data_IF_774533422817
#
_entry.id   IF_774533422817
#
_cell.length_a   1.000
_cell.length_b   1.000
_cell.length_c   1.000
_cell.angle_alpha   90.00
_cell.angle_beta   90.00
_cell.angle_gamma   90.00
#
_symmetry.space_group_name_H-M   'P 1'
#
loop_
_entity.id
_entity.type
_entity.pdbx_description
1 polymer ?
#
# COMPACT_ATOMS: atom_id res chain seq x y z
N UNK A 1 11.08 -10.07 4.45
CA UNK A 1 11.23 -8.93 4.91
C UNK A 1 9.45 -8.86 6.04
N UNK A 2 9.81 -9.49 7.16
CA UNK A 2 8.61 -9.60 7.94
C UNK A 2 8.86 -8.16 9.33
N UNK A 3 8.22 -7.02 9.13
CA UNK A 3 8.13 -6.38 10.02
C UNK A 3 6.93 -6.04 10.55
N UNK A 4 6.59 -5.69 11.58
CA UNK A 4 5.04 -5.16 11.79
C UNK A 4 4.75 -4.26 11.36
N UNK A 5 5.34 -3.20 10.91
CA UNK A 5 4.79 -1.99 10.47
C UNK A 5 4.55 -2.53 8.86
N UNK A 6 5.42 -3.16 7.83
CA UNK A 6 5.20 -3.87 6.89
C UNK A 6 3.32 -4.34 7.12
N UNK A 7 3.20 -5.36 7.43
CA UNK A 7 2.58 -6.27 7.51
C UNK A 7 1.09 -5.26 8.24
N UNK A 8 1.60 -4.61 8.92
CA UNK A 8 -0.18 -3.35 8.71
C UNK A 8 -0.41 -2.36 7.79
N UNK A 9 0.29 -1.82 7.15
CA UNK A 9 0.40 -1.62 6.42
C UNK A 9 -0.51 -2.06 5.23
N UNK A 10 -0.03 -3.36 4.68
CA UNK A 10 -0.56 -4.66 4.02
C UNK A 10 -1.89 -4.76 4.57
N UNK A 11 -2.18 -5.03 5.53
CA UNK A 11 -3.61 -5.19 5.75
C UNK A 11 -4.17 -4.29 5.76
N UNK A 12 -3.95 -3.21 6.18
CA UNK A 12 -4.68 -1.98 5.58
C UNK A 12 -5.37 -1.94 4.27
N UNK A 13 -4.90 -2.32 3.20
CA UNK A 13 -5.41 -2.45 1.85
C UNK A 13 -5.76 -3.82 1.31
N UNK A 14 -5.23 -4.64 1.95
CA UNK A 14 -6.03 -5.87 1.82
C UNK A 14 -7.38 -6.32 2.24
N UNK A 15 -7.72 -5.68 3.39
CA UNK A 15 -8.76 -4.99 3.85
C UNK A 15 -9.73 -3.90 3.47
N UNK A 16 -9.22 -3.27 2.61
CA UNK A 16 -9.84 -2.08 1.58
C UNK A 16 -10.21 -3.35 0.54
N UNK A 17 -9.52 -3.76 0.09
CA UNK A 17 -9.73 -4.75 -1.60
C UNK A 17 -10.38 -6.01 -0.99
N UNK A 18 -11.34 -6.06 0.06
CA UNK A 18 -11.64 -7.14 0.65
C UNK A 18 -10.83 -8.83 0.41
N UNK A 19 -9.77 -8.65 0.77
CA UNK A 19 -8.78 -10.01 0.27
C UNK A 19 -9.02 -10.43 1.63
N UNK A 20 -8.71 -11.54 2.30
CA UNK A 20 -8.05 -11.97 3.02
C UNK A 20 -6.72 -12.79 2.95
N UNK A 21 -5.34 -11.31 3.50
CA UNK A 21 -4.38 -11.87 3.38
C UNK A 21 -3.18 -12.04 4.43
N UNK A 22 -2.13 -13.16 3.84
CA UNK A 22 -1.64 -13.69 4.70
C UNK A 22 -0.36 -13.50 3.66
N UNK A 23 0.91 -12.28 4.60
CA UNK A 23 1.81 -12.14 3.81
C UNK A 23 2.63 -13.14 3.25
N UNK A 24 2.92 -13.39 2.10
CA UNK A 24 3.43 -14.84 1.48
C UNK A 24 5.05 -14.68 1.68
N UNK A 25 6.05 -15.50 1.92
CA UNK A 25 7.35 -14.85 1.75
C UNK A 25 8.02 -14.46 1.09
N UNK A 26 7.41 -14.55 -0.20
CA UNK A 26 8.61 -13.85 -1.50
C UNK A 26 7.62 -12.89 -1.72
N UNK A 27 7.89 -11.53 -2.21
CA UNK A 27 7.41 -10.65 -3.21
C UNK A 27 6.89 -11.05 -4.61
N UNK A 28 7.67 -12.23 -4.67
CA UNK A 28 7.31 -12.35 -6.08
C UNK A 28 5.84 -13.27 -6.31
N UNK A 29 5.91 -13.53 -5.31
CA UNK A 29 4.14 -14.81 -4.90
C UNK A 29 3.18 -14.01 -5.04
N UNK A 30 3.14 -12.29 -4.45
CA UNK A 30 2.21 -11.88 -3.83
C UNK A 30 1.98 -10.56 -5.49
N UNK A 31 3.07 -10.13 -5.96
CA UNK A 31 2.84 -9.66 -7.73
C UNK A 31 2.24 -11.05 -8.55
N UNK A 32 2.43 -12.16 -8.52
CA UNK A 32 2.07 -12.92 -8.78
C UNK A 32 0.39 -13.67 -8.59
N UNK A 33 0.40 -13.71 -7.81
CA UNK A 33 -1.01 -13.92 -7.24
C UNK A 33 -2.32 -12.26 -7.65
N UNK A 34 -1.83 -10.79 -7.84
CA UNK A 34 -2.64 -10.34 -8.43
C UNK A 34 -2.49 -9.77 -9.74
N UNK A 35 -1.56 -10.29 -10.44
CA UNK A 35 -1.27 -10.40 -11.79
C UNK A 35 -2.53 -11.84 -12.09
N UNK A 36 -2.67 -12.93 -11.73
CA UNK A 36 -2.94 -13.80 -12.13
C UNK A 36 -4.65 -13.65 -11.84
N UNK A 37 -4.76 -12.35 -11.47
CA UNK A 37 -6.13 -11.88 -10.42
C UNK A 37 -7.03 -11.59 -11.87
N UNK A 38 -6.64 -10.73 -12.74
CA UNK A 38 -7.28 -10.24 -14.29
C UNK A 38 -7.58 -8.92 -13.43
N UNK A 39 -8.17 -8.61 -14.80
CA UNK A 39 -9.26 -6.92 -14.14
C UNK A 39 -9.07 -6.33 -15.60
N UNK A 40 -9.84 -5.04 -15.10
CA UNK A 40 -9.19 -3.96 -15.86
C UNK A 40 -7.92 -3.44 -16.01
N UNK A 41 -7.55 -2.54 -17.67
CA UNK A 41 -6.68 -2.23 -17.24
C UNK A 41 -6.37 -0.75 -16.23
N UNK A 42 -7.14 -0.67 -15.56
CA UNK A 42 -7.11 0.50 -14.73
C UNK A 42 -6.85 -0.16 -12.91
N UNK A 43 -7.51 -1.28 -13.49
CA UNK A 43 -7.46 -2.46 -11.62
C UNK A 43 -5.88 -2.90 -11.66
N UNK A 44 -5.61 -3.82 -13.36
CA UNK A 44 -3.78 -4.12 -13.43
C UNK A 44 -2.83 -2.68 -13.03
N UNK A 45 -3.30 -1.41 -13.07
CA UNK A 45 -1.81 -0.14 -12.84
C UNK A 45 -2.74 -0.01 -11.41
N UNK A 46 -3.54 -0.30 -10.93
CA UNK A 46 -3.39 -0.63 -9.28
C UNK A 46 -2.71 -1.06 -8.32
N UNK A 47 -3.34 -2.61 -8.87
CA UNK A 47 -1.85 -3.72 -8.61
C UNK A 47 -0.82 -3.46 -8.41
N UNK A 48 -0.50 -2.33 -9.61
CA UNK A 48 1.27 -2.39 -9.78
C UNK A 48 1.59 -1.05 -8.85
N UNK A 49 0.75 -0.37 -8.44
CA UNK A 49 0.97 1.07 -8.07
C UNK A 49 0.88 0.52 -6.20
N UNK A 50 0.12 0.03 -5.94
CA UNK A 50 -0.33 -0.16 -4.78
C UNK A 50 1.50 -0.78 -3.59
N UNK A 51 1.97 -2.08 -4.24
CA UNK A 51 3.23 -2.70 -3.79
C UNK A 51 4.16 -1.38 -3.97
N UNK A 52 4.33 -0.92 -5.00
CA UNK A 52 5.80 0.08 -5.53
C UNK A 52 5.53 0.93 -4.18
N UNK A 53 4.22 1.73 -3.87
CA UNK A 53 4.29 2.92 -2.57
C UNK A 53 4.59 2.82 -1.75
N UNK A 54 3.92 0.90 -1.19
CA UNK A 54 4.45 0.03 0.19
C UNK A 54 6.08 0.23 -0.08
N UNK A 55 6.26 -0.80 -0.93
CA UNK A 55 7.87 -0.41 -0.64
C UNK A 55 8.82 0.73 -0.51
N UNK A 56 8.17 1.53 -1.64
CA UNK A 56 9.21 2.77 -1.34
C UNK A 56 9.06 3.67 -0.31
N UNK A 57 7.70 3.62 0.22
CA UNK A 57 7.74 4.88 1.77
C UNK A 57 8.37 3.65 2.54
N UNK A 58 8.57 2.28 2.78
CA UNK A 58 9.35 1.26 3.58
C UNK A 58 10.75 2.03 3.83
N UNK A 59 11.24 1.65 2.38
CA UNK A 59 12.66 2.08 2.23
C UNK A 59 12.71 3.20 2.54
N UNK A 60 12.43 4.16 2.26
CA UNK A 60 12.45 5.80 2.88
C UNK A 60 12.72 5.89 4.10
N UNK A 61 11.64 4.91 5.23
CA UNK A 61 11.68 5.01 6.97
C UNK A 61 12.42 3.87 7.16
N UNK A 62 12.96 3.38 6.35
CA UNK A 62 14.45 2.60 6.96
C UNK A 62 15.78 3.26 6.73
N UNK A 63 15.76 3.87 5.99
CA UNK A 63 16.90 5.16 5.12
C UNK A 63 16.99 6.02 6.19
N UNK A 64 16.02 6.55 6.41
CA UNK A 64 16.06 7.83 7.67
C UNK A 64 15.65 7.93 8.85
N UNK A 65 15.60 6.28 9.50
CA UNK A 65 15.64 5.81 10.92
C UNK A 65 17.34 5.52 10.78
N UNK A 66 18.52 5.02 9.59
CA UNK A 66 19.42 4.77 9.65
C UNK A 66 20.51 5.99 9.80
N UNK A 67 20.17 7.07 8.68
CA UNK A 67 21.05 7.90 8.18
C UNK A 67 20.76 9.01 8.80
N UNK A 68 19.53 9.24 9.36
CA UNK A 68 19.34 10.68 10.11
C UNK A 68 18.84 10.50 11.79
N UNK A 69 18.68 9.03 12.31
CA UNK A 69 18.18 9.09 13.40
C UNK A 69 16.57 8.75 13.73
N UNK A 70 15.46 9.26 12.72
CA UNK A 70 14.14 9.65 13.26
C UNK A 70 13.68 8.42 12.42
N UNK A 71 12.09 8.53 13.68
CA UNK A 71 11.39 7.45 13.03
C UNK A 71 9.92 8.08 13.11
N UNK A 72 9.10 6.97 11.80
CA UNK A 72 7.84 8.08 11.65
C UNK A 72 6.99 6.63 12.30
N UNK A 73 5.98 7.39 13.07
CA UNK A 73 4.65 6.86 13.75
C UNK A 73 4.17 5.82 12.94
N UNK A 74 3.37 4.56 13.15
CA UNK A 74 2.56 3.99 12.20
C UNK A 74 1.61 4.25 11.31
N UNK A 75 0.96 5.83 11.90
CA UNK A 75 -0.04 6.41 11.12
C UNK A 75 0.41 7.40 10.21
N UNK A 76 1.83 8.15 10.88
CA UNK A 76 2.48 8.79 9.43
C UNK A 76 2.67 7.76 8.36
N UNK A 77 2.91 6.67 8.81
CA UNK A 77 3.62 5.73 7.71
C UNK A 77 2.72 5.42 6.60
N UNK A 78 1.64 5.25 7.16
CA UNK A 78 0.04 4.81 6.63
C UNK A 78 -0.39 5.65 5.82
N UNK A 79 -0.63 7.42 6.17
CA UNK A 79 -0.39 8.45 5.22
C UNK A 79 0.96 8.61 4.73
N UNK A 80 1.77 8.47 4.61
CA UNK A 80 2.73 8.37 3.84
C UNK A 80 2.20 7.68 2.26
N UNK A 81 2.10 6.40 2.52
CA UNK A 81 1.39 5.40 1.58
C UNK A 81 0.25 5.89 0.55
N UNK A 82 -0.59 6.12 1.71
CA UNK A 82 -1.54 7.02 0.91
C UNK A 82 -1.39 8.08 -0.16
N UNK A 83 -0.63 9.23 0.50
CA UNK A 83 -0.68 10.03 -0.38
C UNK A 83 0.24 9.72 -1.54
N UNK A 84 1.33 9.07 -1.16
CA UNK A 84 1.95 8.48 -2.81
C UNK A 84 1.21 7.41 -3.42
N UNK A 85 -0.16 6.86 -3.04
CA UNK A 85 -0.55 6.18 -4.00
C UNK A 85 -1.66 7.14 -4.57
N UNK A 86 -2.39 7.94 -3.88
CA UNK A 86 -3.00 9.13 -4.60
C UNK A 86 -2.45 9.81 -5.63
N UNK A 87 -1.00 10.05 -5.34
CA UNK A 87 -0.34 11.10 -6.73
C UNK A 87 -0.03 10.52 -8.15
N UNK A 88 0.44 9.00 -7.49
CA UNK A 88 0.55 7.76 -8.46
C UNK A 88 -0.27 7.34 -9.57
N UNK A 89 -2.15 7.38 -8.77
CA UNK A 89 -3.60 7.18 -9.37
C UNK A 89 -3.46 8.41 -10.27
N UNK A 90 -3.31 9.54 -9.76
CA UNK A 90 -3.68 10.99 -10.71
C UNK A 90 -2.81 10.75 -11.74
N UNK A 91 -1.57 10.62 -11.61
CA UNK A 91 -0.63 10.54 -12.60
C UNK A 91 -0.36 9.75 -13.56
N UNK A 92 -1.29 7.96 -13.01
CA UNK A 92 -1.11 6.95 -14.29
C UNK A 92 -2.88 6.94 -14.72
N UNK A 93 -3.58 8.14 -14.66
CA UNK A 93 -4.87 8.04 -15.21
C UNK A 93 -5.41 7.17 -14.61
N UNK A 94 -5.72 6.61 -13.29
CA UNK A 94 -5.94 5.66 -12.62
C UNK A 94 -7.62 5.89 -12.28
N UNK A 95 -8.46 6.15 -13.04
CA UNK A 95 -10.07 6.62 -12.94
C UNK A 95 -10.35 5.86 -11.69
N UNK A 96 -11.11 6.45 -10.37
CA UNK A 96 -11.46 6.36 -8.91
C UNK A 96 -12.29 5.49 -9.25
N UNK A 97 -11.91 4.20 -8.97
CA UNK A 97 -12.53 2.94 -8.80
C UNK A 97 -11.95 2.75 -7.13
N UNK A 98 -11.34 3.50 -6.35
CA UNK A 98 -11.37 3.63 -4.94
C UNK A 98 -11.68 4.96 -4.71
N UNK A 99 -12.69 5.52 -3.98
CA UNK A 99 -12.89 6.29 -2.96
C UNK A 99 -11.54 5.93 -1.71
N UNK A 100 -10.65 6.41 -1.99
CA UNK A 100 -9.67 6.16 -0.81
C UNK A 100 -9.71 7.25 0.55
N UNK A 101 -10.34 8.01 -0.19
CA UNK A 101 -10.81 9.25 0.67
C UNK A 101 -12.03 9.07 1.54
N UNK A 102 -12.92 8.53 1.18
CA UNK A 102 -14.07 8.31 2.02
C UNK A 102 -14.14 7.01 3.20
N UNK A 103 -13.35 5.76 2.75
CA UNK A 103 -13.17 4.75 3.58
C UNK A 103 -12.17 5.57 5.14
N UNK A 104 -10.95 6.13 4.37
CA UNK A 104 -10.05 6.49 5.39
C UNK A 104 -11.21 7.93 6.71
N UNK A 105 -12.30 8.35 6.22
CA UNK A 105 -13.28 9.14 7.45
C UNK A 105 -14.64 8.31 7.79
N UNK A 106 -14.09 6.64 7.76
CA UNK A 106 -15.41 5.90 8.30
C UNK A 106 -15.02 5.92 10.10
N UNK A 107 -15.26 6.03 10.84
CA UNK A 107 -14.61 5.54 12.49
C UNK A 107 -14.68 4.60 12.79
N UNK A 108 -14.95 3.32 11.94
CA UNK A 108 -14.49 2.48 12.46
C UNK A 108 -13.82 1.18 12.29
N UNK A 109 -12.76 2.75 11.42
CA UNK A 109 -11.20 1.84 10.64
C UNK A 109 -10.06 2.48 11.88
N UNK A 110 -10.39 2.86 13.00
CA UNK A 110 -8.96 4.05 14.35
C UNK A 110 -9.32 2.78 15.29
#
# INVERSE_FOLDING_TARGET
MHCKVMTQVWVMFTSIAGINWIMPEHTADLLSCWIRRGGSKSQKRWWTTVPACIWWTIWKERNQRIFEGRESSILKIKWKVITSLGFWCKEQNIEEEIQLVDFCNTPENF
#
